data_IF_584801723270
#
_entry.id   IF_584801723270
#
_cell.length_a   1.000
_cell.length_b   1.000
_cell.length_c   1.000
_cell.angle_alpha   90.00
_cell.angle_beta   90.00
_cell.angle_gamma   90.00
#
_symmetry.space_group_name_H-M   'P 1'
#
loop_
_entity.id
_entity.type
_entity.pdbx_description
1 polymer ?
#
# COMPACT_ATOMS: atom_id res chain seq x y z
N UNK A 1 -2.84 -11.99 -80.12
CA UNK A 1 -1.88 -11.48 -80.00
C UNK A 1 -2.11 -10.72 -79.63
N UNK A 2 -1.86 -10.06 -78.16
CA UNK A 2 -1.00 -10.08 -77.46
C UNK A 2 -1.58 -10.35 -75.99
N UNK A 3 -0.42 -11.42 -75.08
CA UNK A 3 -0.37 -11.58 -73.85
C UNK A 3 0.94 -10.73 -73.18
N UNK A 4 0.75 -10.73 -71.84
CA UNK A 4 1.50 -9.74 -70.96
C UNK A 4 1.56 -8.46 -71.05
N UNK A 5 1.66 -7.58 -69.67
CA UNK A 5 2.55 -7.86 -68.50
C UNK A 5 1.76 -6.58 -67.97
N UNK A 6 1.13 -7.24 -66.82
CA UNK A 6 0.93 -6.00 -65.55
C UNK A 6 0.79 -6.57 -64.18
N UNK A 7 1.18 -7.65 -64.17
CA UNK A 7 1.78 -7.87 -62.90
C UNK A 7 3.08 -7.41 -62.40
N UNK A 8 3.21 -6.46 -61.90
CA UNK A 8 4.43 -5.63 -61.28
C UNK A 8 3.94 -4.58 -60.22
N UNK A 9 2.89 -4.33 -59.74
CA UNK A 9 2.75 -3.13 -58.61
C UNK A 9 2.01 -3.54 -57.37
N UNK A 10 2.60 -4.97 -56.51
CA UNK A 10 1.83 -5.61 -55.45
C UNK A 10 3.12 -6.22 -54.43
N UNK A 11 4.10 -5.41 -54.62
CA UNK A 11 5.28 -5.40 -53.71
C UNK A 11 6.12 -4.99 -52.73
N UNK A 12 6.32 -3.33 -53.40
CA UNK A 12 7.22 -2.27 -52.45
C UNK A 12 6.30 -1.28 -51.98
N UNK A 13 4.95 -1.55 -51.74
CA UNK A 13 4.27 -0.52 -50.55
C UNK A 13 4.18 -1.19 -49.25
N UNK A 14 4.20 -2.28 -49.08
CA UNK A 14 4.18 -2.98 -47.84
C UNK A 14 5.65 -3.21 -47.21
N UNK A 15 6.25 -2.60 -47.28
CA UNK A 15 7.49 -2.70 -46.88
C UNK A 15 8.25 -1.06 -45.77
N UNK A 16 7.44 -0.07 -45.58
CA UNK A 16 7.31 1.06 -44.95
C UNK A 16 6.75 1.10 -43.64
N UNK A 17 6.11 0.31 -42.98
CA UNK A 17 5.60 0.12 -41.30
C UNK A 17 5.76 -1.43 -40.38
N UNK A 18 6.94 -1.80 -40.72
CA UNK A 18 7.31 -3.18 -39.73
C UNK A 18 8.76 -3.14 -39.47
N UNK A 19 9.11 -2.07 -39.07
CA UNK A 19 10.22 -1.93 -37.99
C UNK A 19 9.08 -2.24 -36.90
N UNK A 20 8.47 -3.19 -36.28
CA UNK A 20 8.16 -3.13 -34.58
C UNK A 20 9.90 -3.38 -34.20
N UNK A 21 10.33 -2.26 -33.95
CA UNK A 21 12.09 -2.33 -32.92
C UNK A 21 11.68 -3.37 -31.41
N UNK A 22 12.16 -4.33 -31.90
CA UNK A 22 12.26 -5.59 -31.34
C UNK A 22 12.42 -4.51 -29.28
N UNK A 23 13.64 -3.46 -29.43
CA UNK A 23 13.53 -2.69 -27.89
C UNK A 23 12.00 -2.43 -27.53
N UNK A 24 11.35 -1.79 -28.36
CA UNK A 24 9.71 -1.37 -27.81
C UNK A 24 9.15 -2.64 -26.98
N UNK A 25 8.89 -3.77 -27.81
CA UNK A 25 8.36 -4.66 -27.27
C UNK A 25 9.16 -5.13 -25.91
N UNK A 26 10.18 -5.25 -25.85
CA UNK A 26 11.28 -5.77 -24.51
C UNK A 26 11.01 -4.25 -23.46
N UNK A 27 11.05 -3.12 -23.94
CA UNK A 27 10.74 -2.38 -22.68
C UNK A 27 9.11 -2.48 -22.50
N UNK A 28 8.27 -2.49 -23.09
CA UNK A 28 7.03 -2.66 -22.77
C UNK A 28 6.77 -3.65 -21.60
N UNK A 29 7.61 -5.17 -21.97
CA UNK A 29 7.27 -6.33 -21.37
C UNK A 29 8.04 -5.74 -19.99
N UNK A 30 9.30 -5.05 -19.97
CA UNK A 30 9.98 -4.54 -18.70
C UNK A 30 8.94 -4.20 -17.68
N UNK A 31 8.83 -2.87 -18.51
CA UNK A 31 7.72 -1.29 -17.38
C UNK A 31 6.65 -2.61 -16.90
N UNK A 32 5.73 -3.37 -17.79
CA UNK A 32 5.01 -4.12 -17.29
C UNK A 32 5.10 -5.38 -16.15
N UNK A 33 6.45 -5.61 -15.91
CA UNK A 33 6.84 -6.21 -14.99
C UNK A 33 7.02 -5.50 -13.62
N UNK A 34 7.38 -4.42 -13.86
CA UNK A 34 8.33 -3.91 -12.99
C UNK A 34 6.66 -3.09 -12.14
N UNK A 35 6.00 -2.57 -13.31
CA UNK A 35 3.99 -2.40 -12.38
C UNK A 35 3.95 -3.34 -11.74
N UNK A 36 3.90 -4.91 -11.87
CA UNK A 36 3.10 -6.03 -11.89
C UNK A 36 3.99 -6.18 -10.28
N UNK A 37 5.29 -5.87 -10.30
CA UNK A 37 5.95 -6.28 -9.04
C UNK A 37 5.81 -4.92 -8.19
N UNK A 38 5.15 -3.91 -7.90
CA UNK A 38 5.10 -2.88 -7.15
C UNK A 38 3.42 -3.27 -6.37
N UNK A 39 2.85 -3.50 -7.78
CA UNK A 39 1.24 -4.19 -7.01
C UNK A 39 1.11 -5.17 -5.62
N UNK A 40 2.32 -6.10 -5.50
CA UNK A 40 2.21 -7.22 -4.25
C UNK A 40 2.97 -6.89 -2.99
N UNK A 41 3.58 -5.79 -2.93
CA UNK A 41 4.00 -4.99 -1.62
C UNK A 41 2.41 -4.74 -0.62
N UNK A 42 2.11 -5.96 -0.17
CA UNK A 42 1.32 -5.82 0.94
C UNK A 42 1.72 -5.30 2.22
N UNK A 43 1.61 -3.89 2.55
CA UNK A 43 2.21 -3.65 3.87
C UNK A 43 1.36 -3.72 5.00
N UNK A 44 1.70 -4.93 5.83
CA UNK A 44 1.25 -5.02 7.07
C UNK A 44 0.94 -4.47 8.11
N UNK A 45 0.14 -4.07 8.99
CA UNK A 45 0.04 -2.99 9.56
C UNK A 45 0.50 -3.58 11.09
N UNK A 46 1.55 -2.49 11.37
CA UNK A 46 2.44 -3.11 12.59
C UNK A 46 1.51 -3.54 14.24
N UNK A 47 1.60 -4.35 14.77
CA UNK A 47 0.90 -4.65 15.77
C UNK A 47 1.92 -3.99 17.10
N UNK A 48 1.32 -3.49 17.83
CA UNK A 48 2.04 -3.09 19.81
C UNK A 48 1.67 -3.28 20.54
N UNK A 49 2.47 -4.04 21.45
CA UNK A 49 2.04 -4.22 22.95
C UNK A 49 1.26 -2.99 23.94
N UNK A 50 0.39 -2.32 24.26
CA UNK A 50 0.22 -1.90 25.43
C UNK A 50 0.91 -2.33 26.68
N UNK A 51 2.01 -1.28 26.54
CA UNK A 51 3.17 -1.33 28.10
C UNK A 51 2.57 -1.08 29.07
N UNK A 52 1.59 0.24 29.49
CA UNK A 52 0.67 0.30 30.49
C UNK A 52 -0.79 0.79 30.27
N UNK A 53 -1.42 0.85 31.06
CA UNK A 53 -2.70 1.25 31.28
C UNK A 53 -3.36 2.27 32.47
N UNK A 54 -3.72 3.25 32.67
CA UNK A 54 -3.78 4.11 33.90
C UNK A 54 -5.34 4.35 33.79
N UNK A 55 -5.83 3.95 34.68
CA UNK A 55 -7.86 4.16 34.67
C UNK A 55 -8.49 4.54 33.02
N UNK A 56 -8.08 3.77 32.54
CA UNK A 56 -8.77 3.81 30.79
C UNK A 56 -8.34 5.17 30.47
N UNK A 57 -7.48 6.04 30.51
CA UNK A 57 -7.32 7.53 30.01
C UNK A 57 -6.15 7.67 29.71
N UNK A 58 -5.14 6.96 30.19
CA UNK A 58 -3.67 7.06 29.47
C UNK A 58 -3.25 5.77 29.07
N UNK A 59 -2.41 5.54 28.27
CA UNK A 59 -1.55 4.42 27.47
C UNK A 59 -0.73 4.64 27.16
N UNK A 60 -0.06 3.57 27.49
CA UNK A 60 1.51 3.88 26.94
C UNK A 60 1.45 2.71 25.66
N UNK A 61 1.89 2.93 24.70
CA UNK A 61 2.16 1.83 23.01
C UNK A 61 3.96 2.22 22.82
N UNK A 62 4.47 1.73 22.53
CA UNK A 62 5.88 1.80 21.56
C UNK A 62 6.71 2.92 22.42
N UNK A 63 6.39 2.54 23.73
CA UNK A 63 7.59 3.83 24.89
C UNK A 63 6.98 5.25 24.90
N UNK A 64 5.88 5.72 23.93
CA UNK A 64 5.10 6.75 24.19
C UNK A 64 3.94 6.84 25.13
N UNK A 65 3.45 8.41 25.41
CA UNK A 65 2.12 8.57 26.20
C UNK A 65 1.38 8.56 25.61
N UNK A 66 -0.37 8.07 25.45
CA UNK A 66 -1.25 8.55 24.69
C UNK A 66 -2.37 8.78 25.58
N UNK A 67 -3.02 10.04 25.79
CA UNK A 67 -4.44 10.19 26.51
C UNK A 67 -5.30 10.00 25.69
N UNK A 68 -6.83 8.93 26.15
CA UNK A 68 -7.78 8.93 25.99
C UNK A 68 -8.38 10.11 25.52
N UNK A 69 -9.36 10.55 24.68
CA UNK A 69 -10.09 11.22 24.30
C UNK A 69 -11.61 11.22 24.73
N UNK A 70 -12.15 9.95 25.34
CA UNK A 70 -12.76 9.38 26.10
C UNK A 70 -12.37 8.26 27.05
N UNK A 71 -12.99 8.03 28.05
CA UNK A 71 -12.68 6.77 28.74
C UNK A 71 -12.97 5.46 28.02
N UNK A 72 -11.39 4.60 27.78
CA UNK A 72 -11.57 3.99 26.68
C UNK A 72 -11.70 2.52 27.80
N UNK A 73 -12.51 1.40 27.21
CA UNK A 73 -12.89 -0.35 27.96
C UNK A 73 -12.39 -0.73 26.74
N UNK A 74 -11.89 -1.74 27.50
CA UNK A 74 -11.79 -3.22 26.83
C UNK A 74 -10.11 -3.60 26.01
N UNK A 75 -9.38 -2.09 26.60
CA UNK A 75 -7.75 -2.50 26.05
C UNK A 75 -7.22 -2.47 27.59
N UNK A 76 -6.48 -3.34 27.86
CA UNK A 76 -5.31 -3.64 29.06
C UNK A 76 -3.97 -3.50 28.46
N UNK A 77 -3.20 -3.73 29.62
CA UNK A 77 -1.90 -4.02 29.87
C UNK A 77 -1.66 -5.57 29.08
N UNK A 78 -0.44 -5.31 28.09
CA UNK A 78 -0.13 -6.74 27.52
C UNK A 78 -0.84 -6.72 26.12
N UNK A 79 -2.69 -6.27 25.78
CA UNK A 79 -2.76 -6.41 24.88
C UNK A 79 -2.14 -5.91 23.46
N UNK A 80 -2.36 -6.65 22.32
CA UNK A 80 -1.56 -6.12 21.36
C UNK A 80 -3.29 -5.21 20.56
N UNK A 81 -2.54 -3.99 20.26
CA UNK A 81 -3.03 -2.59 19.46
C UNK A 81 -2.77 -2.80 17.80
N UNK A 82 -3.30 -2.28 17.36
CA UNK A 82 -3.11 -1.76 15.58
C UNK A 82 -3.33 -0.32 15.47
N UNK A 83 -2.55 0.63 15.01
CA UNK A 83 -3.09 2.11 14.84
C UNK A 83 -4.05 2.26 13.43
N UNK A 84 -4.90 2.52 13.72
CA UNK A 84 -5.97 2.65 12.30
C UNK A 84 -6.06 4.21 12.00
N UNK A 85 -5.76 5.08 12.81
CA UNK A 85 -5.09 6.68 12.35
C UNK A 85 -3.62 7.02 13.05
N UNK A 86 -2.87 8.01 13.00
CA UNK A 86 -1.87 8.49 13.80
C UNK A 86 -0.51 7.42 13.48
N UNK A 87 0.07 7.85 14.72
CA UNK A 87 1.98 7.04 14.37
C UNK A 87 2.04 6.78 16.06
N UNK A 88 2.98 5.51 15.96
CA UNK A 88 2.66 4.78 16.93
C UNK A 88 4.23 5.53 17.63
N UNK A 89 4.77 6.44 17.35
CA UNK A 89 5.83 7.12 17.46
C UNK A 89 5.70 8.49 18.36
N UNK A 90 4.27 8.96 18.81
CA UNK A 90 3.72 9.80 19.02
C UNK A 90 3.78 11.59 18.32
N UNK A 91 4.28 11.50 16.85
CA UNK A 91 4.25 12.28 16.45
C UNK A 91 2.96 12.95 15.74
N UNK A 92 1.70 12.48 16.61
CA UNK A 92 0.85 13.00 15.98
C UNK A 92 0.01 14.12 16.77
N UNK A 93 -1.43 14.47 16.01
CA UNK A 93 -2.37 15.36 17.01
C UNK A 93 -3.44 14.66 17.73
N UNK A 94 -3.92 13.06 16.98
CA UNK A 94 -4.56 12.09 17.51
C UNK A 94 -4.30 11.08 16.89
N UNK A 95 -4.98 10.15 17.74
CA UNK A 95 -4.07 8.62 17.04
C UNK A 95 -5.93 7.67 17.35
N UNK A 96 -5.98 6.68 16.53
CA UNK A 96 -7.13 5.87 16.72
C UNK A 96 -6.45 4.60 16.51
N UNK A 97 -6.64 3.99 17.88
CA UNK A 97 -6.18 2.34 17.89
C UNK A 97 -7.28 0.76 18.51
N UNK A 98 -6.92 0.25 17.34
CA UNK A 98 -7.96 -1.05 17.99
C UNK A 98 -7.03 -2.21 18.46
N UNK A 99 -7.71 -2.85 20.06
CA UNK A 99 -7.43 -3.75 20.50
C UNK A 99 -7.38 -5.06 19.21
N UNK A 100 -6.58 -5.77 19.20
CA UNK A 100 -6.40 -7.23 18.24
C UNK A 100 -7.34 -8.15 18.72
N UNK A 101 -7.56 -8.62 20.02
CA UNK A 101 -7.87 -9.47 20.91
C UNK A 101 -9.75 -9.05 21.28
N UNK A 102 -10.22 -7.77 21.71
CA UNK A 102 -11.05 -7.37 21.72
C UNK A 102 -12.01 -6.91 20.45
N UNK A 103 -11.48 -6.11 19.70
CA UNK A 103 -11.76 -5.69 18.37
C UNK A 103 -12.34 -3.92 19.28
N UNK A 104 -11.89 -3.55 20.44
CA UNK A 104 -11.92 -2.46 20.75
C UNK A 104 -11.82 -1.10 20.24
N UNK A 105 -12.02 -0.27 19.76
CA UNK A 105 -11.30 0.98 19.53
C UNK A 105 -11.29 2.17 20.38
N UNK A 106 -10.21 2.61 20.15
CA UNK A 106 -10.23 3.65 21.18
C UNK A 106 -9.61 5.10 20.52
N UNK A 107 -10.26 6.48 20.92
CA UNK A 107 -9.75 7.45 20.11
C UNK A 107 -8.32 8.34 21.23
N UNK A 108 -7.13 9.06 20.65
CA UNK A 108 -6.41 9.07 21.49
C UNK A 108 -5.58 10.35 21.13
N UNK A 109 -5.66 11.66 21.83
CA UNK A 109 -4.46 12.54 22.05
C UNK A 109 -3.06 12.25 22.40
N UNK A 110 -2.14 12.41 21.14
CA UNK A 110 -0.78 12.55 21.18
C UNK A 110 -0.32 14.08 21.62
N UNK A 111 0.83 13.86 22.61
CA UNK A 111 1.33 14.84 23.09
C UNK A 111 3.36 14.82 21.95
#
# INVERSE_FOLDING_TARGET
MWYYIAMKCHSKALRACRHAQPGLIVAVIFFALIVAVCVTTGHAVPAYPVQAVSDNKVFIVNGNRYEAMTACKGISEGDWVVFLQGDPYGTCSSAVIQNLHTGATCNLWCD
#
